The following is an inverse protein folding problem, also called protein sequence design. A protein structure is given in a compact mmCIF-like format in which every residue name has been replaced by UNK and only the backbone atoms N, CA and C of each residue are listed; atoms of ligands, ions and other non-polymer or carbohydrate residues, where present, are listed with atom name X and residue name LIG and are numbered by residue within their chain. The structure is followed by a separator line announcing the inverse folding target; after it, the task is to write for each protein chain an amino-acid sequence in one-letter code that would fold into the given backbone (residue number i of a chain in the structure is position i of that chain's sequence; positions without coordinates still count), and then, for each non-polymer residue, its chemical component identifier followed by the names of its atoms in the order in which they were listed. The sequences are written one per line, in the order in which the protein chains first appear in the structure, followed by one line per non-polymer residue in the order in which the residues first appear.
data_IF_348084182138
#
_entry.id   IF_348084182138
#
_cell.length_a   1.000
_cell.length_b   1.000
_cell.length_c   1.000
_cell.angle_alpha   90.00
_cell.angle_beta   90.00
_cell.angle_gamma   90.00
#
_symmetry.space_group_name_H-M   'P 1'
#
loop_
_entity.id
_entity.type
_entity.pdbx_description
1 polymer ?
#
# COMPACT_ATOMS: atom_id res chain seq x y z
N UNK A 1 -28.30 -62.03 22.04
CA UNK A 1 -28.21 -61.77 20.54
C UNK A 1 -27.41 -59.90 19.95
N UNK A 2 -26.83 -59.74 20.04
CA UNK A 2 -25.93 -58.27 19.81
C UNK A 2 -26.67 -57.85 18.26
N UNK A 3 -27.28 -56.48 18.37
CA UNK A 3 -27.67 -55.88 17.16
C UNK A 3 -26.54 -54.18 17.67
N UNK A 4 -25.30 -54.42 16.75
CA UNK A 4 -24.62 -53.00 16.88
C UNK A 4 -25.10 -51.96 15.74
N UNK A 5 -25.35 -50.78 16.47
CA UNK A 5 -25.99 -49.70 15.62
C UNK A 5 -24.72 -49.17 14.90
N UNK A 6 -25.57 -49.13 13.39
CA UNK A 6 -24.63 -48.52 12.40
C UNK A 6 -24.71 -47.21 12.27
N UNK A 7 -24.20 -46.21 12.72
CA UNK A 7 -24.39 -44.72 12.14
C UNK A 7 -24.70 -44.46 10.53
N UNK A 8 -24.42 -44.97 9.82
CA UNK A 8 -24.10 -44.50 8.31
C UNK A 8 -25.37 -44.58 7.45
N UNK A 9 -26.30 -45.61 8.55
CA UNK A 9 -27.87 -45.14 7.54
C UNK A 9 -28.70 -43.97 7.61
N UNK A 10 -28.26 -42.84 8.79
CA UNK A 10 -29.27 -41.65 8.68
C UNK A 10 -28.73 -40.72 7.79
N UNK A 11 -27.48 -40.68 7.64
CA UNK A 11 -26.98 -39.72 6.87
C UNK A 11 -27.38 -39.83 5.75
N UNK A 12 -27.60 -41.01 5.10
CA UNK A 12 -28.04 -41.84 3.07
C UNK A 12 -29.55 -40.92 3.12
N UNK A 13 -30.37 -40.54 4.07
CA UNK A 13 -31.46 -40.61 4.12
C UNK A 13 -31.80 -38.87 3.67
N UNK A 14 -30.75 -38.22 4.13
CA UNK A 14 -30.42 -36.82 4.31
C UNK A 14 -30.05 -36.26 2.68
N UNK A 15 -29.10 -36.65 2.18
CA UNK A 15 -28.48 -36.69 0.99
C UNK A 15 -29.61 -36.66 -0.02
N UNK A 16 -30.52 -37.88 0.24
CA UNK A 16 -31.85 -37.99 -1.08
C UNK A 16 -32.69 -36.84 -1.43
N UNK A 17 -32.89 -36.22 0.16
CA UNK A 17 -34.06 -35.22 -0.40
C UNK A 17 -33.49 -33.90 -1.16
N UNK A 18 -32.27 -33.72 -1.04
CA UNK A 18 -31.64 -32.17 -1.62
C UNK A 18 -31.67 -32.45 -3.33
N UNK A 19 -31.33 -34.10 -3.70
CA UNK A 19 -31.29 -34.70 -5.11
C UNK A 19 -32.21 -34.19 -5.88
N UNK A 20 -33.34 -34.16 -5.40
CA UNK A 20 -34.84 -33.96 -6.88
C UNK A 20 -35.15 -32.96 -7.17
N UNK A 21 -34.29 -31.72 -6.83
CA UNK A 21 -34.75 -30.18 -7.57
C UNK A 21 -33.72 -29.85 -8.59
N UNK A 22 -32.36 -30.41 -9.13
CA UNK A 22 -31.86 -29.87 -10.10
C UNK A 22 -31.35 -30.85 -10.87
N UNK A 23 -32.17 -31.28 -11.54
CA UNK A 23 -31.84 -32.46 -12.60
C UNK A 23 -31.40 -31.38 -13.86
N UNK A 24 -29.80 -31.54 -14.18
CA UNK A 24 -29.72 -30.67 -15.37
C UNK A 24 -28.15 -29.85 -15.50
N UNK A 25 -27.37 -29.95 -14.20
CA UNK A 25 -26.25 -29.42 -14.05
C UNK A 25 -25.15 -30.47 -13.49
N UNK A 26 -24.98 -31.89 -13.72
CA UNK A 26 -24.38 -32.92 -13.14
C UNK A 26 -22.90 -33.42 -14.38
N UNK A 27 -23.43 -33.05 -15.50
CA UNK A 27 -22.91 -33.51 -16.35
C UNK A 27 -21.74 -33.18 -16.67
N UNK A 28 -21.11 -32.07 -16.11
CA UNK A 28 -19.89 -30.82 -16.88
C UNK A 28 -18.59 -30.86 -15.98
N UNK A 29 -19.00 -31.54 -14.40
CA UNK A 29 -18.64 -31.87 -13.25
C UNK A 29 -17.80 -32.94 -13.19
N UNK A 30 -18.30 -33.91 -13.84
CA UNK A 30 -17.91 -35.85 -13.99
C UNK A 30 -16.80 -35.81 -14.67
N UNK A 31 -16.79 -34.75 -15.75
CA UNK A 31 -15.82 -34.65 -17.13
C UNK A 31 -14.39 -34.26 -16.40
N UNK A 32 -14.94 -33.17 -15.73
CA UNK A 32 -13.18 -32.51 -14.83
C UNK A 32 -12.52 -33.57 -14.26
N UNK A 33 -13.34 -33.99 -13.22
CA UNK A 33 -12.76 -35.04 -12.53
C UNK A 33 -11.95 -36.03 -13.14
N UNK A 34 -12.42 -36.59 -14.30
CA UNK A 34 -11.67 -37.72 -14.75
C UNK A 34 -10.40 -37.51 -15.31
N UNK A 35 -10.32 -35.80 -16.08
CA UNK A 35 -9.35 -35.64 -16.40
C UNK A 35 -7.69 -34.93 -15.33
N UNK A 36 -8.55 -34.93 -13.90
CA UNK A 36 -7.51 -34.57 -13.34
C UNK A 36 -6.68 -36.17 -12.62
N UNK A 37 -7.43 -37.15 -12.66
CA UNK A 37 -6.99 -38.73 -11.79
C UNK A 37 -5.92 -39.44 -12.17
N UNK A 38 -5.19 -38.82 -13.43
CA UNK A 38 -4.06 -40.16 -14.46
C UNK A 38 -2.97 -38.69 -14.41
N UNK A 39 -2.79 -37.66 -13.30
CA UNK A 39 -1.73 -37.03 -13.81
C UNK A 39 -0.39 -37.40 -12.59
N UNK A 40 0.81 -38.08 -13.12
CA UNK A 40 1.82 -38.18 -12.59
C UNK A 40 1.77 -37.38 -11.13
N UNK A 41 2.46 -38.03 -10.01
CA UNK A 41 2.55 -37.55 -8.96
C UNK A 41 3.78 -36.05 -8.75
N UNK A 42 3.39 -35.24 -8.36
CA UNK A 42 4.22 -34.25 -8.02
C UNK A 42 5.42 -34.48 -7.46
N UNK A 43 7.03 -34.24 -8.21
CA UNK A 43 8.66 -34.28 -7.64
C UNK A 43 8.05 -33.76 -6.16
N UNK A 44 8.64 -34.46 -5.25
CA UNK A 44 8.92 -34.18 -3.98
C UNK A 44 9.41 -32.05 -3.69
N UNK A 45 8.93 -31.55 -3.43
CA UNK A 45 9.84 -29.70 -3.38
C UNK A 45 10.88 -30.29 -2.87
N UNK A 46 11.54 -29.58 -3.60
CA UNK A 46 13.10 -29.07 -2.63
C UNK A 46 12.99 -28.53 -1.55
N UNK A 47 14.60 -29.56 -1.19
CA UNK A 47 14.88 -29.47 0.55
C UNK A 47 14.91 -28.37 0.21
N UNK A 48 14.52 -27.20 1.25
CA UNK A 48 14.69 -25.64 1.93
C UNK A 48 16.18 -26.08 2.80
N UNK A 49 17.34 -25.49 2.17
CA UNK A 49 18.57 -25.32 3.21
C UNK A 49 17.78 -25.47 4.45
N UNK A 50 18.30 -25.72 5.46
CA UNK A 50 18.19 -25.39 7.09
C UNK A 50 19.28 -24.60 7.12
N UNK A 51 19.24 -23.03 7.36
CA UNK A 51 19.86 -22.25 7.49
C UNK A 51 19.44 -22.31 8.80
N UNK A 52 20.02 -22.55 10.03
CA UNK A 52 19.98 -21.89 11.54
C UNK A 52 21.03 -20.54 11.40
N UNK A 53 20.36 -19.69 10.56
CA UNK A 53 20.61 -18.37 10.92
C UNK A 53 20.14 -17.48 11.84
N UNK A 54 21.09 -17.68 12.78
CA UNK A 54 21.62 -17.00 14.07
C UNK A 54 21.12 -15.73 13.77
N UNK A 55 19.78 -15.10 15.09
CA UNK A 55 19.08 -14.05 14.48
C UNK A 55 19.73 -12.48 14.74
N UNK A 56 20.79 -12.25 13.72
CA UNK A 56 20.88 -10.91 13.67
C UNK A 56 20.25 -9.63 14.09
N UNK A 57 20.74 -8.79 14.99
CA UNK A 57 19.36 -7.74 15.09
C UNK A 57 19.24 -6.93 13.84
N UNK A 58 17.83 -6.96 13.33
CA UNK A 58 17.43 -5.32 12.60
C UNK A 58 18.23 -4.19 13.22
N UNK A 59 18.83 -3.50 12.89
CA UNK A 59 19.15 -2.16 13.44
C UNK A 59 18.19 -1.10 12.01
N UNK A 60 17.11 -0.88 12.62
CA UNK A 60 16.27 0.04 12.08
C UNK A 60 17.22 1.35 11.71
N UNK A 61 17.74 1.86 12.78
CA UNK A 61 18.26 3.22 12.67
C UNK A 61 19.20 3.44 11.24
N UNK A 62 20.01 2.19 10.73
CA UNK A 62 21.30 2.39 9.47
C UNK A 62 20.33 2.64 8.51
N UNK A 63 19.48 2.31 8.29
CA UNK A 63 18.48 2.61 6.68
C UNK A 63 17.81 3.89 6.55
N UNK A 64 16.95 4.70 7.82
CA UNK A 64 16.87 6.00 8.05
C UNK A 64 17.96 7.07 7.71
N UNK A 65 19.10 6.86 8.37
CA UNK A 65 20.25 7.33 8.04
C UNK A 65 21.06 7.78 6.93
N UNK A 66 21.19 6.76 6.27
CA UNK A 66 21.33 6.57 4.77
C UNK A 66 20.76 7.55 3.83
N UNK A 67 19.28 7.47 3.71
CA UNK A 67 18.44 7.80 2.87
C UNK A 67 18.68 9.47 3.08
N UNK A 68 18.57 9.88 4.29
CA UNK A 68 18.43 11.52 4.74
C UNK A 68 19.76 12.04 4.54
N UNK A 69 20.80 11.60 4.34
CA UNK A 69 21.72 11.50 4.27
C UNK A 69 22.15 11.74 2.40
N UNK A 70 21.52 10.65 1.88
CA UNK A 70 21.13 10.96 0.38
C UNK A 70 20.37 12.30 0.04
N UNK A 71 19.05 12.44 0.61
CA UNK A 71 18.16 13.66 0.34
C UNK A 71 19.02 15.32 0.76
N UNK A 72 19.61 15.18 2.24
CA UNK A 72 20.42 16.03 2.30
C UNK A 72 21.78 16.52 1.79
N UNK A 73 22.41 15.43 0.48
CA UNK A 73 23.84 15.66 -0.28
C UNK A 73 22.90 16.29 -0.90
N UNK A 74 21.90 15.86 -2.26
CA UNK A 74 21.10 16.23 -3.30
C UNK A 74 20.66 18.08 -2.43
N UNK A 75 19.89 18.42 -1.56
CA UNK A 75 19.65 19.62 -1.27
C UNK A 75 20.64 20.60 -1.30
N UNK A 76 22.09 20.25 -0.28
CA UNK A 76 22.89 20.95 -0.80
C UNK A 76 23.61 21.00 -2.02
N UNK A 77 23.60 20.16 -2.92
CA UNK A 77 24.09 20.14 -4.32
C UNK A 77 23.53 21.44 -4.83
N UNK A 78 21.63 21.32 -4.61
CA UNK A 78 21.00 22.09 -5.09
C UNK A 78 21.19 23.43 -4.94
N UNK A 79 21.56 23.97 -3.67
CA UNK A 79 22.00 25.29 -3.41
C UNK A 79 22.98 25.65 -4.05
N UNK A 80 24.25 24.90 -4.34
CA UNK A 80 25.43 25.14 -5.12
C UNK A 80 25.40 25.69 -6.36
N UNK A 81 23.77 25.09 -7.41
CA UNK A 81 23.87 25.18 -8.83
C UNK A 81 23.20 26.86 -8.86
N UNK A 82 23.68 27.32 -10.21
CA UNK A 82 23.21 28.37 -10.76
C UNK A 82 21.72 28.94 -10.40
N UNK A 83 21.26 29.91 -10.39
CA UNK A 83 20.34 30.48 -10.16
C UNK A 83 18.94 29.82 -11.07
N UNK A 84 19.34 29.46 -12.39
CA UNK A 84 18.20 28.47 -13.55
C UNK A 84 18.50 27.10 -12.91
N UNK A 85 19.06 26.54 -12.75
CA UNK A 85 19.00 25.08 -12.77
C UNK A 85 18.70 25.01 -11.21
N UNK A 86 19.04 25.64 -10.00
CA UNK A 86 18.40 25.92 -8.27
C UNK A 86 17.08 25.95 -9.10
N UNK A 87 16.19 26.77 -9.78
CA UNK A 87 15.29 26.85 -9.62
C UNK A 87 14.74 25.67 -10.65
N UNK A 88 14.81 24.95 -11.35
CA UNK A 88 14.22 24.11 -12.22
C UNK A 88 14.47 22.78 -11.39
N UNK A 89 15.78 22.83 -10.17
CA UNK A 89 15.60 21.99 -9.47
C UNK A 89 14.31 21.29 -8.20
N UNK A 90 13.95 22.82 -7.55
CA UNK A 90 13.04 23.25 -6.72
C UNK A 90 11.48 22.89 -6.96
N UNK A 91 11.10 23.34 -8.78
CA UNK A 91 10.25 22.82 -9.35
C UNK A 91 9.49 21.20 -9.10
N UNK A 92 11.29 20.67 -10.01
CA UNK A 92 10.66 19.31 -10.05
C UNK A 92 10.24 18.46 -8.42
N UNK A 93 10.87 19.22 -7.63
CA UNK A 93 11.37 18.46 -5.92
C UNK A 93 9.49 18.57 -5.61
N UNK A 94 9.15 19.72 -5.68
CA UNK A 94 7.63 20.03 -5.70
C UNK A 94 6.48 19.52 -6.43
N UNK A 95 7.00 19.30 -7.75
CA UNK A 95 6.21 18.20 -8.66
C UNK A 95 6.18 17.13 -8.37
N UNK A 96 7.31 16.33 -8.06
CA UNK A 96 7.70 14.95 -7.55
C UNK A 96 6.73 14.85 -5.93
N UNK A 97 6.85 15.40 -5.70
CA UNK A 97 6.21 15.23 -4.47
C UNK A 97 4.10 15.37 -4.29
N UNK A 98 3.93 15.64 -4.87
CA UNK A 98 2.69 15.72 -5.52
C UNK A 98 1.83 14.66 -6.23
N UNK A 99 2.89 13.76 -6.73
CA UNK A 99 1.95 12.87 -7.65
C UNK A 99 1.92 11.28 -6.93
N UNK A 100 0.39 10.95 -7.09
CA UNK A 100 0.36 9.83 -6.03
C UNK A 100 1.23 8.45 -7.72
N UNK A 101 0.91 8.42 -8.47
CA UNK A 101 0.83 7.43 -9.70
C UNK A 101 1.16 7.63 -11.19
N UNK A 102 1.09 8.81 -12.29
CA UNK A 102 0.77 9.01 -13.35
C UNK A 102 1.10 10.29 -14.59
N UNK A 103 2.16 11.04 -13.82
CA UNK A 103 2.99 11.91 -14.54
C UNK A 103 3.81 12.53 -14.58
N UNK A 104 4.61 11.07 -13.90
CA UNK A 104 6.38 10.64 -13.44
C UNK A 104 6.83 11.12 -15.08
N UNK A 105 6.53 10.84 -15.86
CA UNK A 105 7.65 10.57 -17.47
C UNK A 105 7.39 11.81 -17.58
N UNK A 106 6.36 12.85 -17.93
CA UNK A 106 6.20 14.26 -18.17
C UNK A 106 7.08 15.23 -17.56
N UNK A 107 6.76 14.93 -15.98
CA UNK A 107 7.85 15.74 -14.92
C UNK A 107 9.26 15.50 -15.19
N UNK A 108 9.84 14.37 -15.48
CA UNK A 108 11.12 14.49 -15.66
C UNK A 108 11.52 14.90 -17.35
N UNK A 109 10.65 15.22 -18.21
CA UNK A 109 10.71 15.03 -19.45
C UNK A 109 11.00 17.18 -19.13
N UNK A 110 9.91 17.47 -18.96
CA UNK A 110 9.52 18.88 -18.33
C UNK A 110 10.62 20.09 -17.77
N UNK A 111 11.33 18.80 -16.21
CA UNK A 111 12.29 19.05 -15.78
C UNK A 111 13.89 18.51 -16.70
N UNK A 112 13.60 18.08 -17.57
CA UNK A 112 15.09 17.66 -18.37
C UNK A 112 14.75 19.00 -19.16
N UNK A 113 14.19 19.35 -19.98
CA UNK A 113 13.65 20.59 -20.81
C UNK A 113 13.99 21.85 -20.15
N UNK A 114 13.72 22.27 -18.91
CA UNK A 114 14.32 23.05 -18.06
C UNK A 114 16.03 23.22 -17.81
N UNK A 115 16.67 22.08 -17.64
CA UNK A 115 17.43 22.05 -16.92
C UNK A 115 18.79 22.46 -18.42
N UNK A 116 18.50 21.02 -19.51
CA UNK A 116 18.68 21.98 -20.74
C UNK A 116 18.61 22.97 -21.44
N UNK A 117 17.98 23.88 -21.34
CA UNK A 117 17.25 25.21 -21.41
C UNK A 117 18.08 26.57 -20.58
N UNK A 118 18.76 25.66 -19.29
CA UNK A 118 19.25 26.08 -18.13
C UNK A 118 21.11 26.31 -18.45
N UNK A 119 21.64 25.19 -19.54
CA UNK A 119 22.80 25.10 -19.41
C UNK A 119 23.18 25.72 -20.86
N UNK A 120 22.01 25.75 -22.05
CA UNK A 120 22.46 27.00 -22.90
C UNK A 120 22.53 28.04 -22.51
N UNK A 121 21.51 28.40 -21.53
CA UNK A 121 21.99 29.83 -20.91
C UNK A 121 23.50 30.56 -20.47
N UNK A 122 23.71 29.16 -19.43
CA UNK A 122 24.89 29.02 -19.03
C UNK A 122 26.15 28.96 -19.98
N UNK A 123 26.16 28.60 -21.03
CA UNK A 123 26.92 28.61 -22.00
C UNK A 123 27.26 29.26 -22.95
N UNK A 124 25.97 30.19 -22.80
CA UNK A 124 25.62 31.88 -23.73
C UNK A 124 24.89 31.35 -25.10
N UNK A 125 24.71 30.26 -25.31
CA UNK A 125 23.99 29.80 -26.38
C UNK A 125 22.96 30.47 -26.45
N UNK A 126 22.21 30.14 -28.08
CA UNK A 126 21.23 30.40 -28.72
C UNK A 126 20.13 29.56 -28.06
N UNK A 127 19.39 30.33 -27.26
CA UNK A 127 18.16 29.37 -27.40
C UNK A 127 16.80 29.36 -28.08
N UNK A 128 16.58 27.85 -28.76
CA UNK A 128 15.61 28.14 -29.49
C UNK A 128 14.02 29.01 -28.76
N UNK A 129 13.23 29.87 -29.58
CA UNK A 129 11.68 29.76 -29.04
C UNK A 129 10.86 29.11 -28.59
N UNK A 130 10.76 28.62 -29.47
CA UNK A 130 9.85 26.82 -28.89
C UNK A 130 9.92 26.79 -27.47
N UNK A 131 11.41 26.91 -26.99
CA UNK A 131 11.75 26.20 -25.41
C UNK A 131 11.20 27.57 -24.43
N UNK A 132 11.12 28.41 -25.14
CA UNK A 132 10.60 29.91 -24.27
C UNK A 132 9.80 29.89 -22.45
N UNK A 133 8.75 28.33 -22.87
CA UNK A 133 8.00 27.45 -21.46
C UNK A 133 8.75 27.20 -20.32
N UNK A 134 9.80 27.13 -21.21
CA UNK A 134 10.73 26.25 -19.93
C UNK A 134 12.12 27.08 -19.22
N UNK A 135 12.15 28.46 -19.98
CA UNK A 135 13.00 29.83 -18.79
C UNK A 135 12.37 30.22 -17.38
N UNK A 136 12.79 30.24 -16.72
CA UNK A 136 12.49 30.84 -15.66
C UNK A 136 12.27 32.18 -15.58
N UNK A 137 10.45 32.81 -15.31
CA UNK A 137 10.18 33.74 -15.50
C UNK A 137 10.59 34.54 -13.78
N UNK A 138 11.21 35.65 -14.06
CA UNK A 138 11.37 36.32 -12.61
C UNK A 138 10.66 37.27 -13.05
N UNK A 139 9.59 36.92 -11.98
CA UNK A 139 8.47 38.32 -11.36
C UNK A 139 9.38 39.22 -10.48
N UNK A 140 9.84 40.24 -10.96
CA UNK A 140 10.22 41.67 -10.48
C UNK A 140 8.87 41.74 -8.91
N UNK A 141 8.33 41.31 -8.17
CA UNK A 141 7.76 42.00 -7.17
C UNK A 141 8.83 43.37 -5.97
N UNK A 142 9.40 43.68 -7.25
CA UNK A 142 10.41 45.25 -6.86
C UNK A 142 9.03 46.01 -6.56
N UNK A 143 7.93 46.21 -7.07
CA UNK A 143 6.58 46.91 -7.11
C UNK A 143 6.32 46.78 -5.54
N UNK A 144 6.62 45.90 -4.75
CA UNK A 144 6.21 45.62 -2.92
C UNK A 144 6.97 46.39 -1.93
N UNK A 145 8.14 46.97 -2.37
CA UNK A 145 9.29 47.68 -1.46
C UNK A 145 8.34 49.03 -1.03
N UNK A 146 7.44 49.61 -2.26
CA UNK A 146 6.89 50.96 -2.20
C UNK A 146 5.58 50.51 -1.38
N UNK A 147 5.42 49.79 -1.27
CA UNK A 147 3.97 49.09 -0.41
C UNK A 147 3.99 49.50 0.91
N UNK A 148 4.82 48.93 1.81
CA UNK A 148 5.43 48.00 3.04
C UNK A 148 5.72 49.25 4.25
N UNK A 149 5.83 50.99 3.43
CA UNK A 149 6.50 51.83 4.73
C UNK A 149 5.03 52.22 5.00
N UNK A 150 3.88 51.85 4.50
CA UNK A 150 2.70 52.30 5.18
C UNK A 150 2.15 51.87 6.17
N UNK A 151 2.66 50.63 6.70
CA UNK A 151 2.10 49.55 7.91
C UNK A 151 3.06 49.76 8.81
N UNK A 152 2.91 50.16 9.80
CA UNK A 152 4.11 49.84 10.82
C UNK A 152 3.26 48.46 11.34
N UNK A 153 4.09 47.38 11.34
CA UNK A 153 3.57 46.09 11.73
C UNK A 153 3.86 44.46 11.15
N UNK A 154 3.92 44.90 9.74
CA UNK A 154 4.17 43.18 8.83
C UNK A 154 6.03 43.61 8.46
N UNK A 155 6.89 42.67 9.73
CA UNK A 155 8.17 42.42 9.17
C UNK A 155 7.89 41.18 8.33
N UNK A 156 7.29 41.02 7.40
CA UNK A 156 7.06 39.38 6.94
C UNK A 156 8.53 39.81 6.05
N UNK A 157 9.36 39.44 6.31
CA UNK A 157 10.54 39.02 5.37
C UNK A 157 9.94 38.29 4.15
N UNK A 158 10.08 38.85 3.03
CA UNK A 158 9.87 38.23 1.74
C UNK A 158 10.66 37.23 1.29
N UNK A 159 9.30 36.35 1.82
CA UNK A 159 10.10 34.79 1.70
C UNK A 159 9.62 34.14 0.33
N UNK A 160 10.85 34.07 -0.37
CA UNK A 160 10.83 33.22 -1.56
C UNK A 160 10.90 33.54 -2.80
N UNK A 161 12.06 33.64 -3.30
CA UNK A 161 12.21 33.81 -4.53
C UNK A 161 11.70 32.38 -5.44
N UNK A 162 9.72 32.51 -5.93
CA UNK A 162 9.49 31.73 -6.45
C UNK A 162 9.53 32.13 -8.13
N UNK A 163 10.50 31.70 -8.48
CA UNK A 163 10.74 31.27 -9.68
C UNK A 163 10.00 30.67 -10.50
N UNK A 164 8.46 31.06 -10.97
CA UNK A 164 7.35 30.40 -11.21
C UNK A 164 7.69 30.13 -12.89
N UNK A 165 7.53 28.70 -13.10
CA UNK A 165 7.75 28.49 -15.04
C UNK A 165 6.17 28.64 -15.27
N UNK A 166 6.16 29.05 -16.91
CA UNK A 166 4.67 28.65 -17.19
C UNK A 166 4.05 27.69 -17.22
N UNK A 167 2.63 27.45 -17.32
CA UNK A 167 2.29 25.84 -17.75
C UNK A 167 2.57 25.57 -19.04
N UNK A 168 3.91 24.79 -19.08
CA UNK A 168 4.40 24.18 -20.31
C UNK A 168 3.54 23.46 -20.97
N UNK A 169 2.50 23.49 -22.17
CA UNK A 169 2.02 22.11 -22.50
C UNK A 169 2.69 20.91 -22.99
N UNK A 170 2.11 20.03 -23.68
CA UNK A 170 2.69 18.84 -24.13
C UNK A 170 3.21 19.16 -25.26
N UNK A 171 2.53 20.18 -26.17
CA UNK A 171 2.56 20.67 -27.24
C UNK A 171 4.17 21.95 -27.32
N UNK A 172 4.34 22.24 -26.35
CA UNK A 172 5.71 23.21 -26.00
C UNK A 172 6.46 22.50 -25.83
N UNK A 173 6.23 20.95 -24.99
CA UNK A 173 7.40 20.27 -24.83
C UNK A 173 7.61 19.51 -26.14
N UNK A 174 6.88 19.06 -26.85
CA UNK A 174 7.49 18.78 -28.05
C UNK A 174 8.38 19.26 -28.99
N UNK A 175 7.47 20.74 -29.16
CA UNK A 175 8.44 21.85 -29.74
C UNK A 175 9.83 21.90 -29.68
N UNK A 176 9.63 21.84 -28.58
CA UNK A 176 10.99 22.59 -27.58
C UNK A 176 12.33 21.19 -27.96
N UNK A 177 12.08 20.05 -27.33
CA UNK A 177 12.81 18.64 -27.78
C UNK A 177 12.83 18.36 -29.19
N UNK A 178 12.55 19.00 -30.33
CA UNK A 178 12.69 18.63 -31.57
C UNK A 178 13.81 20.16 -31.61
N UNK A 179 13.55 21.25 -31.14
CA UNK A 179 14.85 21.99 -31.43
C UNK A 179 16.41 21.35 -30.52
N UNK A 180 16.01 21.08 -29.55
CA UNK A 180 17.31 20.73 -28.73
C UNK A 180 17.63 19.13 -29.21
N UNK A 181 16.82 18.39 -30.01
CA UNK A 181 17.68 17.29 -30.99
C UNK A 181 18.61 17.84 -32.20
N UNK A 182 18.66 19.17 -32.60
CA UNK A 182 19.32 19.39 -33.56
C UNK A 182 20.71 19.90 -33.17
N UNK A 183 21.09 19.91 -32.00
CA UNK A 183 22.32 20.03 -31.90
C UNK A 183 22.42 19.09 -30.58
N UNK A 184 23.65 17.79 -30.91
CA UNK A 184 24.27 17.28 -30.08
C UNK A 184 24.13 17.07 -28.88
N UNK A 185 25.00 17.98 -28.67
CA UNK A 185 25.27 18.85 -27.23
C UNK A 185 24.05 19.22 -25.79
N UNK A 186 23.10 19.64 -26.88
CA UNK A 186 21.73 19.78 -26.14
C UNK A 186 20.83 19.11 -26.17
N UNK A 187 20.89 17.63 -26.65
CA UNK A 187 20.15 16.99 -26.51
C UNK A 187 21.00 15.67 -25.48
N UNK A 188 22.45 15.79 -25.50
CA UNK A 188 22.93 14.80 -24.08
C UNK A 188 22.77 15.36 -23.15
N UNK A 189 22.78 17.01 -23.16
CA UNK A 189 22.43 17.37 -21.72
C UNK A 189 21.11 17.27 -21.67
N UNK A 190 19.95 16.76 -22.14
CA UNK A 190 18.67 16.82 -21.66
C UNK A 190 18.43 15.37 -21.42
N UNK A 191 19.09 14.29 -22.09
CA UNK A 191 18.90 12.98 -21.84
C UNK A 191 19.48 12.44 -20.98
N UNK A 192 20.57 13.24 -20.26
CA UNK A 192 21.47 13.16 -19.17
C UNK A 192 20.08 13.44 -18.14
N UNK A 193 19.69 14.65 -18.18
CA UNK A 193 19.09 15.47 -17.06
C UNK A 193 18.05 14.85 -16.57
N UNK A 194 17.48 14.23 -17.45
CA UNK A 194 16.09 12.77 -17.75
C UNK A 194 16.33 11.76 -16.83
N UNK A 195 17.16 11.44 -16.83
CA UNK A 195 17.68 10.24 -16.22
C UNK A 195 17.76 10.59 -14.72
N UNK A 196 18.94 11.73 -14.40
CA UNK A 196 18.92 12.09 -13.13
C UNK A 196 17.66 12.53 -12.50
N UNK A 197 16.67 12.68 -13.04
CA UNK A 197 15.39 13.46 -12.47
C UNK A 197 14.55 12.14 -12.10
N UNK A 198 15.04 10.95 -12.08
CA UNK A 198 14.37 9.88 -11.44
C UNK A 198 14.83 9.75 -9.89
N UNK A 199 16.13 10.08 -10.08
CA UNK A 199 17.07 9.81 -8.26
C UNK A 199 16.84 10.89 -7.72
N UNK A 200 16.09 12.37 -8.06
CA UNK A 200 15.86 13.16 -7.72
C UNK A 200 14.31 13.38 -7.20
N UNK A 201 13.37 12.63 -7.79
CA UNK A 201 12.18 12.39 -7.83
C UNK A 201 12.00 11.31 -6.53
N UNK A 202 12.88 10.08 -6.68
CA UNK A 202 12.46 9.25 -5.40
C UNK A 202 12.61 9.57 -4.43
N UNK A 203 14.12 10.63 -3.94
CA UNK A 203 14.46 11.44 -3.06
C UNK A 203 13.41 11.87 -2.28
N UNK A 204 12.54 12.73 -3.15
CA UNK A 204 11.79 13.85 -2.83
C UNK A 204 10.22 13.04 -2.28
N UNK A 205 10.32 12.11 -2.80
CA UNK A 205 9.05 11.46 -2.33
C UNK A 205 9.04 10.21 -0.84
N UNK A 206 10.47 9.82 -1.15
CA UNK A 206 11.16 8.76 0.23
C UNK A 206 10.51 8.88 1.66
N UNK A 207 10.15 10.47 1.84
CA UNK A 207 9.88 10.81 3.36
C UNK A 207 8.10 10.68 3.62
N UNK A 208 7.40 10.84 2.38
CA UNK A 208 6.03 10.97 2.29
C UNK A 208 5.83 9.66 2.19
N UNK A 209 6.04 8.52 1.02
CA UNK A 209 5.93 7.12 1.29
C UNK A 209 6.01 6.54 2.88
N UNK A 210 7.14 6.98 3.34
CA UNK A 210 7.36 6.28 4.30
C UNK A 210 6.14 6.59 5.49
N UNK A 211 5.81 8.06 5.38
CA UNK A 211 4.51 8.40 6.46
C UNK A 211 3.96 8.09 5.97
N UNK A 212 3.26 7.31 5.07
CA UNK A 212 2.01 6.95 4.69
C UNK A 212 1.84 5.46 5.06
N UNK A 213 2.80 4.81 4.37
CA UNK A 213 2.66 3.03 5.07
C UNK A 213 3.63 3.43 6.14
N UNK A 214 4.00 4.21 7.33
CA UNK A 214 3.46 4.10 8.49
C UNK A 214 1.81 4.36 8.99
N UNK A 215 1.56 4.60 8.98
CA UNK A 215 -0.07 5.14 8.63
C UNK A 215 -0.87 3.93 8.75
N UNK A 216 -0.48 3.33 7.19
CA UNK A 216 -1.07 2.17 7.06
C UNK A 216 -1.35 0.83 8.35
N UNK A 217 0.29 0.45 8.17
CA UNK A 217 0.65 -0.37 9.11
C UNK A 217 -0.41 0.10 10.67
N UNK A 218 -0.33 1.25 11.14
CA UNK A 218 -1.05 1.62 12.10
C UNK A 218 -2.74 1.00 11.99
N UNK A 219 -3.10 1.51 11.18
CA UNK A 219 -4.06 1.62 10.41
C UNK A 219 -5.22 -0.36 10.80
N UNK A 220 -3.93 -0.90 9.87
CA UNK A 220 -3.83 -2.23 9.57
C UNK A 220 -3.89 -3.04 11.17
N UNK A 221 -2.99 -2.28 11.74
CA UNK A 221 -2.35 -3.14 13.43
C UNK A 221 -3.77 -2.78 14.69
N UNK A 222 -4.48 -1.82 14.34
CA UNK A 222 -5.33 -1.22 14.88
C UNK A 222 -6.76 -2.27 14.62
N UNK A 223 -7.11 -2.50 13.00
CA UNK A 223 -8.22 -3.20 12.63
C UNK A 223 -8.26 -4.73 13.55
N UNK A 224 -6.72 -5.25 13.46
CA UNK A 224 -6.11 -6.35 13.48
C UNK A 224 -6.19 -6.81 15.60
N UNK A 225 -6.07 -5.71 16.00
CA UNK A 225 -6.41 -5.79 17.12
C UNK A 225 -7.64 -5.83 18.19
N UNK A 226 -8.76 -5.00 16.88
CA UNK A 226 -10.18 -4.71 17.42
C UNK A 226 -10.85 -6.17 17.18
N UNK A 227 -10.29 -6.92 15.85
CA UNK A 227 -10.37 -7.89 15.56
C UNK A 227 -10.24 -9.18 16.65
N UNK A 228 -9.15 -9.18 17.29
CA UNK A 228 -8.36 -10.04 18.46
C UNK A 228 -9.20 -10.41 19.41
N UNK A 229 -9.48 -8.66 19.91
CA UNK A 229 -10.27 -8.88 21.06
C UNK A 229 -11.63 -9.36 20.81
N UNK A 230 -12.45 -8.59 19.53
CA UNK A 230 -13.75 -9.61 19.30
C UNK A 230 -13.89 -11.47 19.76
N UNK A 231 -12.35 -12.12 18.89
CA UNK A 231 -12.21 -13.15 19.19
C UNK A 231 -12.08 -14.09 20.58
N UNK A 232 -11.23 -12.92 21.54
CA UNK A 232 -11.45 -12.81 22.96
C UNK A 232 -12.54 -13.26 23.37
N UNK A 233 -13.59 -12.21 23.56
CA UNK A 233 -14.84 -11.91 24.32
C UNK A 233 -15.69 -13.32 23.50
N UNK A 234 -15.63 -13.41 22.56
CA UNK A 234 -16.47 -14.29 21.89
C UNK A 234 -16.03 -15.70 22.17
N UNK A 235 -14.48 -15.80 22.59
CA UNK A 235 -13.96 -16.96 23.07
C UNK A 235 -14.86 -17.46 24.47
N UNK A 236 -14.49 -16.29 25.88
CA UNK A 236 -15.02 -16.31 27.20
C UNK A 236 -16.37 -16.44 27.22
N UNK A 237 -17.33 -16.20 26.30
CA UNK A 237 -18.80 -16.16 26.38
C UNK A 237 -19.44 -17.58 25.51
N UNK A 238 -18.20 -18.19 24.70
CA UNK A 238 -18.72 -19.55 24.41
C UNK A 238 -18.48 -20.79 25.53
N UNK A 239 -17.18 -20.26 26.28
CA UNK A 239 -16.84 -20.81 27.34
C UNK A 239 -17.90 -20.98 28.54
N UNK A 240 -18.40 -19.27 29.10
CA UNK A 240 -19.81 -19.46 29.90
C UNK A 240 -20.66 -20.35 29.52
N UNK A 241 -21.23 -20.30 27.86
CA UNK A 241 -22.20 -20.89 27.85
C UNK A 241 -21.93 -22.28 27.70
N UNK A 242 -21.16 -22.88 27.30
CA UNK A 242 -20.59 -24.42 27.49
C UNK A 242 -20.99 -24.91 28.63
N UNK A 243 -20.40 -24.03 29.73
CA UNK A 243 -20.85 -24.79 30.87
C UNK A 243 -21.62 -24.83 31.74
N UNK A 244 -22.73 -24.16 31.59
CA UNK A 244 -24.19 -23.80 31.75
C UNK A 244 -24.89 -24.45 30.59
N UNK A 245 -24.61 -25.02 29.73
CA UNK A 245 -25.36 -26.18 29.06
C UNK A 245 -24.92 -27.57 29.69
N UNK A 246 -23.43 -27.70 30.09
CA UNK A 246 -23.26 -28.81 30.84
C UNK A 246 -24.04 -28.76 32.33
N UNK A 247 -23.83 -28.10 32.98
CA UNK A 247 -25.14 -28.17 34.16
C UNK A 247 -26.27 -28.30 33.81
N UNK A 248 -26.95 -27.98 33.33
CA UNK A 248 -27.95 -28.34 32.51
C UNK A 248 -28.36 -29.44 32.08
N UNK A 249 -26.99 -30.64 31.42
CA UNK A 249 -27.24 -31.45 31.32
C UNK A 249 -27.44 -32.48 32.35
N UNK A 250 -26.19 -32.19 33.51
CA UNK A 250 -26.19 -32.79 34.81
C UNK A 250 -27.63 -32.74 35.60
N UNK A 251 -28.32 -31.52 35.65
CA UNK A 251 -29.24 -31.38 36.13
C UNK A 251 -30.78 -32.23 35.61
N UNK A 252 -30.63 -32.41 34.14
CA UNK A 252 -31.70 -33.27 33.84
C UNK A 252 -31.54 -34.56 33.89
N UNK A 253 -30.23 -35.48 33.77
CA UNK A 253 -29.61 -36.37 34.33
C UNK A 253 -30.58 -36.76 35.36
N UNK A 254 -30.03 -36.00 36.52
CA UNK A 254 -30.51 -36.44 37.68
C UNK A 254 -31.89 -36.34 37.75
N UNK A 255 -32.62 -35.25 37.07
CA UNK A 255 -34.19 -35.24 37.34
C UNK A 255 -34.61 -36.79 36.44
N UNK A 256 -34.09 -36.89 35.70
CA UNK A 256 -34.29 -38.22 35.46
C UNK A 256 -34.30 -39.61 36.15
N UNK A 257 -32.88 -39.49 36.74
CA UNK A 257 -32.72 -40.54 37.63
C UNK A 257 -34.03 -40.59 39.11
N UNK A 258 -34.22 -39.10 39.91
CA UNK A 258 -35.03 -39.37 40.41
C UNK A 258 -36.63 -39.77 40.24
N UNK A 259 -36.87 -38.79 38.89
CA UNK A 259 -38.35 -39.45 38.49
C UNK A 259 -38.32 -41.30 38.47
N UNK A 260 -37.13 -42.09 37.89
CA UNK A 260 -37.09 -43.78 37.57
C UNK A 260 -37.34 -44.31 39.59
N UNK A 261 -36.60 -43.35 40.27
CA UNK A 261 -36.71 -43.62 41.50
C UNK A 261 -37.72 -44.09 41.89
N UNK A 262 -38.53 -42.38 41.95
CA UNK A 262 -39.66 -42.31 42.33
C UNK A 262 -40.50 -42.76 42.31
N UNK A 263 -40.59 -43.42 40.72
CA UNK A 263 -41.76 -44.65 39.84
C UNK A 263 -41.56 -45.96 40.39
N UNK A 264 -40.42 -46.68 41.00
CA UNK A 264 -40.23 -47.50 41.23
C UNK A 264 -40.79 -47.91 42.94
N UNK A 265 -40.38 -46.38 43.57
CA UNK A 265 -41.00 -46.53 45.53
C UNK A 265 -42.35 -46.92 45.42
N UNK A 266 -43.41 -45.66 44.12
CA UNK A 266 -44.58 -45.71 43.91
C UNK A 266 -45.49 -47.26 43.90
N UNK A 267 -44.25 -48.10 42.51
CA UNK A 267 -44.85 -49.14 42.61
C UNK A 267 -44.72 -49.97 43.03
N UNK A 268 -43.80 -50.14 43.90
CA UNK A 268 -43.90 -51.12 45.38
C UNK A 268 -44.79 -50.84 46.71
N UNK A 269 -45.05 -49.97 46.91
CA UNK A 269 -46.05 -49.30 47.53
C UNK A 269 -47.58 -49.68 47.38
N UNK A 270 -47.75 -49.49 45.72
CA UNK A 270 -49.33 -50.50 45.41
C UNK A 270 -49.13 -51.66 45.45
N UNK A 271 -47.77 -52.24 45.49
CA UNK A 271 -47.60 -54.01 45.12
C UNK A 271 -48.13 -54.15 46.93
N UNK A 272 -48.03 -53.45 47.37
CA UNK A 272 -48.18 -53.78 49.34
C UNK A 272 -49.66 -53.40 49.92
N UNK A 273 -49.99 -52.80 49.21
CA UNK A 273 -51.50 -52.32 49.63
C UNK A 273 -52.67 -53.59 48.99
#
# INVERSE_FOLDING_TARGET
MLFSFCPYAVIALVVTQVASTNYGRTDRLTRFWRLQSDAPPPPPPPRLPTNEQESHPIEPANFFSQRTKEVLSILQNVQKLPTCNKNAAKALIHDCQSLETDPLEQIKAVYAARLAVCELLEAKANIPPACSSFLPKISSSSKQYMRGWLRPGSLTKPTIYDARYEQATEEDLISCLAQLRREPQSWTSYSNNRQNAVVMCRAARAEIEQDENINLFKSFTEATYRQMSDLFETREYYEAVKKDFHELSTKIQDFHIQLYENHEDIKTKIQLS
#
